data_IF_695844151531
#
_entry.id   IF_695844151531
#
_cell.length_a   1.000
_cell.length_b   1.000
_cell.length_c   1.000
_cell.angle_alpha   90.00
_cell.angle_beta   90.00
_cell.angle_gamma   90.00
#
_symmetry.space_group_name_H-M   'P 1'
#
loop_
_entity.id
_entity.type
_entity.pdbx_description
1 polymer ?
#
# COMPACT_ATOMS: atom_id res chain seq x y z
N UNK A 1 45.88 -4.41 8.88
CA UNK A 1 44.58 -5.34 9.03
C UNK A 1 44.08 -5.84 7.88
N UNK A 2 43.44 -7.02 6.87
CA UNK A 2 43.12 -6.72 5.44
C UNK A 2 41.06 -7.35 6.12
N UNK A 3 40.43 -6.57 5.26
CA UNK A 3 39.54 -6.37 6.06
C UNK A 3 38.74 -7.69 5.36
N UNK A 4 38.02 -8.29 6.55
CA UNK A 4 37.12 -9.49 5.77
C UNK A 4 36.12 -9.14 4.73
N UNK A 5 36.41 -10.13 3.69
CA UNK A 5 35.77 -9.38 2.52
C UNK A 5 34.14 -10.45 3.27
N UNK A 6 33.27 -9.15 2.93
CA UNK A 6 31.41 -9.56 3.43
C UNK A 6 30.87 -10.25 2.40
N UNK A 7 29.72 -10.92 2.43
CA UNK A 7 29.22 -12.39 1.92
C UNK A 7 29.43 -11.44 0.55
N UNK A 8 29.18 -12.65 -0.37
CA UNK A 8 29.21 -12.67 -2.11
C UNK A 8 28.37 -12.09 -2.30
N UNK A 9 27.75 -10.48 -3.11
CA UNK A 9 26.35 -10.36 -3.31
C UNK A 9 25.58 -11.43 -4.17
N UNK A 10 24.19 -11.50 -4.22
CA UNK A 10 23.28 -12.29 -4.69
C UNK A 10 23.67 -12.23 -6.12
N UNK A 11 24.00 -12.92 -7.28
CA UNK A 11 24.37 -12.64 -9.07
C UNK A 11 22.81 -12.99 -9.68
N UNK A 12 22.38 -12.00 -10.33
CA UNK A 12 21.42 -11.76 -10.98
C UNK A 12 22.22 -11.81 -12.39
N UNK A 13 21.07 -13.13 -13.53
CA UNK A 13 21.05 -13.69 -14.05
C UNK A 13 19.93 -13.28 -15.37
N UNK A 14 20.00 -11.61 -16.26
CA UNK A 14 18.70 -11.49 -16.92
C UNK A 14 18.80 -12.24 -18.01
N UNK A 15 17.90 -12.72 -18.58
CA UNK A 15 17.44 -12.98 -19.69
C UNK A 15 17.76 -11.73 -20.84
N UNK A 16 17.84 -11.96 -22.24
CA UNK A 16 17.78 -11.47 -23.20
C UNK A 16 16.33 -10.25 -23.08
N UNK A 17 15.49 -11.03 -22.47
CA UNK A 17 13.90 -9.94 -22.52
C UNK A 17 13.98 -9.27 -21.73
N UNK A 18 14.33 -9.85 -20.24
CA UNK A 18 14.32 -8.98 -19.32
C UNK A 18 15.01 -8.00 -19.61
N UNK A 19 16.49 -8.07 -20.07
CA UNK A 19 17.75 -6.76 -19.93
C UNK A 19 16.74 -5.73 -20.71
N UNK A 20 16.27 -6.32 -22.71
CA UNK A 20 16.28 -5.37 -22.87
C UNK A 20 14.66 -4.54 -22.53
N UNK A 21 13.97 -5.03 -21.55
CA UNK A 21 12.94 -4.31 -21.14
C UNK A 21 13.13 -3.56 -20.01
N UNK A 22 13.86 -3.64 -19.26
CA UNK A 22 14.65 -3.12 -18.63
C UNK A 22 15.30 -1.78 -18.89
N UNK A 23 16.08 -2.00 -19.80
CA UNK A 23 16.68 -0.75 -20.59
C UNK A 23 14.99 -0.09 -21.28
N UNK A 24 14.73 -0.33 -21.66
CA UNK A 24 13.81 0.06 -22.39
C UNK A 24 12.75 1.16 -21.31
N UNK A 25 12.40 0.52 -20.17
CA UNK A 25 11.88 1.26 -19.20
C UNK A 25 12.70 2.45 -18.45
N UNK A 26 14.00 2.54 -18.32
CA UNK A 26 15.05 3.15 -17.31
C UNK A 26 15.44 4.14 -18.76
N UNK A 27 14.99 4.03 -20.06
CA UNK A 27 15.43 5.27 -21.01
C UNK A 27 13.82 5.45 -21.35
N UNK A 28 13.13 5.13 -20.73
CA UNK A 28 11.34 6.14 -21.16
C UNK A 28 11.16 7.03 -20.49
N UNK A 29 10.60 8.12 -21.17
CA UNK A 29 10.35 9.72 -20.32
C UNK A 29 9.28 9.72 -19.32
N UNK A 30 7.96 8.41 -19.23
CA UNK A 30 7.34 8.36 -18.58
C UNK A 30 7.10 7.91 -17.07
N UNK A 31 8.46 6.96 -17.34
CA UNK A 31 8.50 6.29 -16.31
C UNK A 31 8.66 6.53 -14.76
N UNK A 32 8.28 6.91 -13.88
CA UNK A 32 8.48 7.38 -12.48
C UNK A 32 10.17 6.82 -12.24
N UNK A 33 10.26 8.04 -11.36
CA UNK A 33 12.21 7.94 -11.16
C UNK A 33 12.28 6.67 -10.16
N UNK A 34 11.63 6.38 -9.49
CA UNK A 34 11.51 5.02 -8.31
C UNK A 34 12.01 3.67 -9.77
N UNK A 35 10.96 3.61 -10.33
CA UNK A 35 11.33 2.57 -11.22
C UNK A 35 12.35 2.57 -12.20
N UNK A 36 12.57 4.18 -12.72
CA UNK A 36 13.84 3.83 -13.30
C UNK A 36 15.29 3.08 -12.12
N UNK A 37 15.48 4.25 -11.21
CA UNK A 37 16.27 3.39 -10.19
C UNK A 37 16.55 2.38 -10.08
N UNK A 38 15.13 1.76 -9.49
CA UNK A 38 15.30 0.40 -9.40
C UNK A 38 15.67 -0.90 -10.57
N UNK A 39 15.36 -0.20 -11.51
CA UNK A 39 15.73 -0.99 -12.89
C UNK A 39 17.10 -0.98 -13.15
N UNK A 40 18.03 0.07 -12.58
CA UNK A 40 19.51 0.46 -12.85
C UNK A 40 19.80 -0.05 -11.58
N UNK A 41 19.50 -0.50 -10.37
CA UNK A 41 20.12 -1.41 -9.57
C UNK A 41 20.11 -2.84 -10.16
N UNK A 42 18.78 -3.07 -10.42
CA UNK A 42 18.95 -4.45 -11.41
C UNK A 42 20.04 -4.84 -12.34
N UNK A 43 20.26 -3.82 -13.42
CA UNK A 43 21.19 -3.88 -14.27
C UNK A 43 22.04 -3.72 -13.89
N UNK A 44 22.64 -2.86 -13.21
CA UNK A 44 23.94 -3.26 -12.47
C UNK A 44 24.45 -4.25 -11.99
N UNK A 45 23.77 -4.92 -11.12
CA UNK A 45 23.74 -5.89 -10.09
C UNK A 45 24.08 -7.15 -11.16
N UNK A 46 23.14 -7.12 -12.68
CA UNK A 46 23.16 -7.92 -13.48
C UNK A 46 24.64 -8.08 -14.43
N UNK A 47 25.07 -7.05 -14.57
CA UNK A 47 26.45 -6.22 -14.99
C UNK A 47 27.59 -6.88 -13.53
N UNK A 48 27.16 -7.72 -13.32
CA UNK A 48 28.61 -8.37 -12.06
C UNK A 48 28.88 -7.14 -11.30
N UNK A 49 28.64 -6.27 -10.73
CA UNK A 49 28.79 -4.66 -9.99
C UNK A 49 28.05 -5.37 -8.24
N UNK A 50 29.33 -5.07 -7.51
CA UNK A 50 29.12 -5.07 -5.64
C UNK A 50 28.04 -4.23 -5.22
N UNK A 51 27.39 -4.79 -4.42
CA UNK A 51 26.17 -3.57 -3.84
C UNK A 51 27.27 -2.26 -3.17
N UNK A 52 27.99 -2.38 -2.85
CA UNK A 52 28.66 -1.16 -2.82
C UNK A 52 29.26 0.00 -3.68
N UNK A 53 29.79 -0.59 -4.73
CA UNK A 53 29.71 0.20 -6.05
C UNK A 53 28.25 0.42 -6.70
N UNK A 54 27.32 -0.24 -6.52
CA UNK A 54 25.82 0.22 -6.73
C UNK A 54 25.94 1.02 -6.11
N UNK A 55 25.90 1.88 -4.81
CA UNK A 55 25.65 2.57 -3.40
C UNK A 55 26.20 4.00 -4.35
N UNK A 56 27.47 3.55 -4.50
CA UNK A 56 28.32 4.91 -4.91
C UNK A 56 27.91 5.72 -6.24
N UNK A 57 27.56 4.46 -7.23
CA UNK A 57 27.06 5.06 -8.78
C UNK A 57 26.02 5.43 -8.90
N UNK A 58 24.65 4.84 -8.07
CA UNK A 58 23.72 5.95 -7.69
C UNK A 58 23.54 6.33 -6.75
N UNK A 59 24.05 6.67 -5.57
CA UNK A 59 23.94 7.54 -4.59
C UNK A 59 23.11 7.02 -3.32
N UNK A 60 22.50 6.22 -3.47
CA UNK A 60 21.54 5.09 -2.82
C UNK A 60 22.33 4.67 -1.57
N UNK A 61 21.33 4.38 -0.28
CA UNK A 61 21.66 3.57 0.64
C UNK A 61 22.14 2.08 0.52
N UNK A 62 22.73 1.46 0.59
CA UNK A 62 22.94 0.15 0.22
C UNK A 62 22.14 -1.35 0.49
N UNK A 63 21.23 -0.83 2.26
CA UNK A 63 20.10 -1.18 2.19
C UNK A 63 18.88 -1.56 0.62
N UNK A 64 18.63 -0.17 0.18
CA UNK A 64 17.98 -0.35 -1.02
C UNK A 64 18.77 -1.49 -2.27
N UNK A 65 20.12 -1.14 -2.24
CA UNK A 65 20.35 -2.12 -3.11
C UNK A 65 20.26 -3.45 -2.98
N UNK A 66 20.05 -3.97 -1.89
CA UNK A 66 19.87 -5.34 -0.87
C UNK A 66 18.71 -5.63 -1.62
N UNK A 67 17.91 -4.93 -1.20
CA UNK A 67 16.39 -4.97 -0.98
C UNK A 67 15.61 -5.39 -2.75
N UNK A 68 16.07 -4.46 -3.35
CA UNK A 68 15.75 -4.68 -4.71
C UNK A 68 16.56 -5.70 -5.66
N UNK A 69 17.87 -5.80 -4.91
CA UNK A 69 18.50 -7.18 -5.77
C UNK A 69 17.83 -9.10 -5.16
N UNK A 70 17.69 -8.65 -3.92
CA UNK A 70 16.92 -10.11 -3.72
C UNK A 70 15.39 -10.03 -4.26
N UNK A 71 14.58 -8.83 -4.10
CA UNK A 71 13.10 -8.50 -4.60
C UNK A 71 13.19 -9.21 -5.81
N UNK A 72 14.19 -8.97 -6.61
CA UNK A 72 14.22 -9.42 -8.57
C UNK A 72 14.39 -11.06 -8.36
N UNK A 73 15.34 -11.54 -7.43
CA UNK A 73 15.61 -12.83 -7.78
C UNK A 73 14.58 -13.45 -7.28
N UNK A 74 14.13 -13.06 -6.23
CA UNK A 74 12.23 -14.12 -5.51
C UNK A 74 11.27 -14.16 -6.73
N UNK A 75 10.96 -12.74 -7.32
CA UNK A 75 10.44 -12.71 -8.29
C UNK A 75 10.46 -13.37 -9.70
N UNK A 76 11.64 -13.69 -10.06
CA UNK A 76 12.35 -14.05 -11.80
C UNK A 76 11.83 -15.65 -11.91
N UNK A 77 11.55 -16.77 -11.11
CA UNK A 77 10.80 -17.45 -11.10
C UNK A 77 9.45 -17.30 -11.83
N UNK A 78 8.18 -16.28 -11.60
CA UNK A 78 7.44 -15.70 -12.37
C UNK A 78 7.56 -15.45 -13.76
N UNK A 79 6.51 -15.98 -14.55
CA UNK A 79 6.71 -15.92 -15.86
C UNK A 79 6.52 -14.08 -16.00
N UNK A 80 6.88 -13.70 -17.27
CA UNK A 80 7.09 -12.43 -17.90
C UNK A 80 5.35 -12.06 -18.35
N UNK A 81 4.46 -13.19 -18.83
CA UNK A 81 3.21 -12.82 -19.20
C UNK A 81 2.54 -12.80 -17.43
N UNK A 82 2.49 -13.19 -16.45
CA UNK A 82 1.95 -12.98 -15.06
C UNK A 82 2.38 -11.91 -14.39
N UNK A 83 3.48 -11.43 -14.50
CA UNK A 83 4.23 -10.44 -13.79
C UNK A 83 5.22 -9.80 -14.67
N UNK A 84 4.46 -8.42 -15.03
CA UNK A 84 5.56 -7.45 -15.97
C UNK A 84 6.46 -6.85 -15.27
N UNK A 85 7.66 -6.64 -16.46
CA UNK A 85 8.91 -6.34 -15.45
C UNK A 85 8.10 -4.94 -14.89
N UNK A 86 7.68 -4.15 -15.20
CA UNK A 86 6.99 -2.72 -14.83
C UNK A 86 6.75 -3.05 -13.27
N UNK A 87 5.66 -4.60 -13.30
CA UNK A 87 5.37 -4.67 -11.73
C UNK A 87 6.26 -5.40 -10.56
N UNK A 88 7.02 -6.10 -11.00
CA UNK A 88 8.14 -6.46 -10.41
C UNK A 88 9.06 -5.62 -9.73
N UNK A 89 9.31 -4.23 -10.45
CA UNK A 89 9.37 -3.08 -9.89
C UNK A 89 8.82 -1.73 -9.18
N UNK A 90 7.32 -2.56 -8.74
CA UNK A 90 6.38 -1.90 -7.89
C UNK A 90 6.58 -2.30 -6.43
N UNK A 91 6.38 -1.36 -5.52
CA UNK A 91 6.08 -1.57 -3.98
C UNK A 91 5.28 -2.50 -4.38
N UNK A 92 5.61 -3.41 -2.76
CA UNK A 92 4.31 -4.72 -2.55
C UNK A 92 3.24 -3.23 -1.85
N UNK A 93 2.07 -4.19 -1.94
CA UNK A 93 1.23 -3.26 -0.97
C UNK A 93 1.56 -3.55 0.50
N UNK A 94 1.46 -2.82 1.34
CA UNK A 94 1.89 -2.11 2.52
C UNK A 94 0.75 -2.68 3.34
N UNK A 95 0.78 -3.29 4.21
CA UNK A 95 -0.73 -3.36 5.06
C UNK A 95 -0.87 -2.01 5.79
N UNK A 96 -1.73 -1.24 5.48
CA UNK A 96 -2.03 0.08 6.32
C UNK A 96 -2.19 -0.24 8.04
N UNK A 97 -2.52 0.62 8.35
CA UNK A 97 -2.97 0.57 9.77
C UNK A 97 -4.49 -0.14 10.24
N UNK A 98 -4.35 -0.96 10.70
CA UNK A 98 -5.27 -2.03 11.26
C UNK A 98 -6.21 -1.26 11.72
N UNK A 99 -7.59 -1.40 10.79
CA UNK A 99 -9.08 -1.04 11.01
C UNK A 99 -9.43 -1.07 12.47
N UNK A 100 -9.52 0.44 13.04
CA UNK A 100 -9.84 0.73 14.56
C UNK A 100 -11.15 0.30 14.91
N UNK A 101 -12.17 -0.21 13.99
CA UNK A 101 -13.58 -0.63 14.35
C UNK A 101 -13.73 -1.87 13.33
N UNK A 102 -14.39 -2.78 14.15
CA UNK A 102 -14.82 -4.33 13.71
C UNK A 102 -15.89 -4.00 12.58
N UNK A 103 -15.97 -5.03 11.65
CA UNK A 103 -17.29 -4.96 10.90
C UNK A 103 -18.38 -4.98 11.40
N UNK A 104 -18.85 -5.73 13.16
CA UNK A 104 -19.52 -5.81 13.37
C UNK A 104 -20.03 -4.34 13.94
N UNK A 105 -19.27 -3.63 14.98
CA UNK A 105 -18.87 -2.35 15.23
C UNK A 105 -19.59 -1.34 13.87
N UNK A 106 -18.88 -1.44 12.73
CA UNK A 106 -18.97 -0.57 11.60
C UNK A 106 -20.41 -1.34 10.92
N UNK A 107 -21.29 -2.23 11.14
CA UNK A 107 -22.95 -2.56 10.66
C UNK A 107 -23.36 -2.13 12.00
N UNK A 108 -23.26 -1.90 12.94
CA UNK A 108 -24.14 -1.25 14.07
C UNK A 108 -24.35 0.09 14.16
N UNK A 109 -23.16 0.65 13.70
CA UNK A 109 -22.72 2.44 13.71
C UNK A 109 -24.18 2.43 12.37
N UNK A 110 -23.93 1.84 10.84
CA UNK A 110 -25.03 2.10 10.17
C UNK A 110 -25.81 1.79 10.37
N UNK A 111 -26.71 1.05 11.07
CA UNK A 111 -28.19 0.79 11.79
C UNK A 111 -28.01 1.47 12.33
N UNK A 112 -27.93 2.34 13.20
CA UNK A 112 -27.94 3.49 14.26
C UNK A 112 -28.36 4.42 13.47
N UNK A 113 -27.17 4.92 12.59
CA UNK A 113 -27.92 5.79 11.40
C UNK A 113 -28.77 6.18 10.56
N UNK A 114 -29.50 4.72 10.76
CA UNK A 114 -30.70 4.63 10.01
C UNK A 114 -32.27 4.62 11.02
N UNK A 115 -32.34 4.75 11.94
CA UNK A 115 -32.90 5.30 13.17
C UNK A 115 -32.94 6.83 13.01
N UNK A 116 -34.02 7.10 13.24
CA UNK A 116 -34.27 8.68 13.31
C UNK A 116 -34.03 8.99 14.49
N UNK A 117 -33.10 10.12 14.83
CA UNK A 117 -32.91 10.59 16.72
C UNK A 117 -33.92 10.50 16.98
N UNK A 118 -35.36 11.41 16.86
CA UNK A 118 -36.47 11.05 18.11
C UNK A 118 -36.43 9.72 18.83
N UNK A 119 -36.69 8.99 17.75
CA UNK A 119 -36.51 7.44 18.51
C UNK A 119 -35.88 7.42 19.53
N UNK A 120 -34.83 7.99 19.67
CA UNK A 120 -33.51 7.86 20.92
C UNK A 120 -34.26 8.66 21.94
N UNK A 121 -35.07 9.57 22.33
CA UNK A 121 -35.35 10.44 22.60
C UNK A 121 -34.85 11.57 22.75
N UNK A 122 -33.88 11.90 21.53
CA UNK A 122 -33.36 13.27 21.44
C UNK A 122 -34.19 14.07 20.26
N UNK A 123 -34.44 15.62 21.01
CA UNK A 123 -35.26 16.52 20.44
C UNK A 123 -34.56 17.15 19.23
N UNK A 124 -34.47 16.28 18.08
CA UNK A 124 -33.83 16.58 16.71
C UNK A 124 -34.01 15.48 15.81
N UNK A 125 -34.27 16.23 14.40
CA UNK A 125 -35.02 15.42 13.67
C UNK A 125 -33.56 14.90 12.63
N UNK A 126 -32.51 14.97 12.69
CA UNK A 126 -31.44 14.37 12.04
C UNK A 126 -30.13 14.33 12.65
N UNK A 127 -29.26 13.37 12.49
CA UNK A 127 -27.80 13.08 13.18
C UNK A 127 -26.86 14.18 12.77
N UNK A 128 -26.12 14.65 13.99
CA UNK A 128 -25.14 15.74 13.47
C UNK A 128 -23.99 14.39 14.63
N UNK A 129 -22.58 14.75 13.25
CA UNK A 129 -21.91 14.08 13.77
C UNK A 129 -21.29 13.84 15.28
N UNK A 130 -21.79 14.81 16.36
CA UNK A 130 -21.33 14.90 17.65
C UNK A 130 -22.44 14.18 18.29
N UNK A 131 -23.73 14.06 17.93
CA UNK A 131 -25.04 13.65 18.36
C UNK A 131 -24.95 12.12 18.46
N UNK A 132 -24.55 11.72 17.00
CA UNK A 132 -24.33 10.33 17.19
C UNK A 132 -22.89 9.74 17.13
N UNK A 133 -21.96 10.26 17.57
CA UNK A 133 -20.81 10.05 18.07
C UNK A 133 -21.10 9.57 19.81
N UNK A 134 -21.96 10.50 20.58
CA UNK A 134 -22.46 10.47 21.66
C UNK A 134 -23.10 9.37 21.87
N UNK A 135 -24.19 8.66 20.85
CA UNK A 135 -24.92 7.80 21.19
C UNK A 135 -24.64 6.51 20.82
N UNK A 136 -23.00 6.15 19.44
CA UNK A 136 -22.45 5.00 20.01
C UNK A 136 -22.00 4.72 20.63
N UNK A 137 -21.26 5.93 21.39
CA UNK A 137 -20.90 5.92 22.74
C UNK A 137 -21.72 4.92 23.64
N UNK A 138 -22.65 6.14 24.28
CA UNK A 138 -24.06 5.48 25.15
C UNK A 138 -24.57 3.91 24.96
N UNK A 139 -24.62 3.26 23.61
CA UNK A 139 -24.85 2.51 23.23
C UNK A 139 -23.69 1.01 23.76
N UNK A 140 -22.74 1.96 23.72
CA UNK A 140 -21.38 0.56 23.96
C UNK A 140 -20.92 -0.02 22.78
N UNK A 141 -21.24 0.62 21.74
CA UNK A 141 -20.78 -0.13 19.96
C UNK A 141 -19.15 -0.13 19.80
N UNK A 142 -18.55 0.72 20.40
CA UNK A 142 -17.23 1.79 21.16
C UNK A 142 -17.27 2.30 21.63
N UNK A 143 -16.24 1.86 22.63
CA UNK A 143 -15.53 3.07 23.56
C UNK A 143 -15.03 4.33 23.55
N UNK A 144 -14.21 4.89 22.24
CA UNK A 144 -14.69 6.24 21.95
C UNK A 144 -14.62 6.32 20.34
N UNK A 145 -15.05 7.57 19.99
CA UNK A 145 -15.03 7.94 18.23
C UNK A 145 -15.00 9.06 18.43
N UNK A 146 -14.35 9.79 17.78
CA UNK A 146 -14.36 11.21 17.21
C UNK A 146 -16.08 11.47 16.34
N UNK A 147 -16.20 12.99 16.59
CA UNK A 147 -17.52 13.37 15.55
C UNK A 147 -17.15 13.32 14.27
N UNK A 148 -16.10 13.44 13.71
CA UNK A 148 -15.50 13.73 12.88
C UNK A 148 -15.31 12.10 11.89
N UNK A 149 -15.03 11.21 12.70
CA UNK A 149 -14.91 9.94 12.20
C UNK A 149 -16.45 9.58 12.62
N UNK A 150 -17.36 9.87 12.96
CA UNK A 150 -18.69 9.07 12.89
C UNK A 150 -19.34 9.82 11.67
N UNK A 151 -19.06 11.07 11.57
CA UNK A 151 -19.64 11.71 9.90
C UNK A 151 -19.09 11.10 9.32
N UNK A 152 -18.19 10.72 9.44
CA UNK A 152 -17.77 10.09 7.16
C UNK A 152 -18.18 8.41 7.71
N UNK A 153 -18.36 8.11 8.87
CA UNK A 153 -19.31 6.02 8.10
C UNK A 153 -20.61 6.72 8.19
N UNK A 154 -21.17 7.80 9.15
CA UNK A 154 -22.16 7.86 8.19
C UNK A 154 -22.26 8.56 6.65
N UNK A 155 -21.83 9.16 6.44
CA UNK A 155 -21.54 9.44 4.63
C UNK A 155 -21.27 7.97 3.29
N UNK A 156 -20.60 6.97 4.39
CA UNK A 156 -20.28 5.89 3.78
C UNK A 156 -21.44 4.96 3.76
N UNK A 157 -22.20 4.85 4.50
CA UNK A 157 -23.56 4.25 5.01
C UNK A 157 -24.48 4.92 3.82
N UNK A 158 -24.51 5.89 3.81
CA UNK A 158 -25.56 6.72 2.95
C UNK A 158 -24.88 6.55 1.47
N UNK A 159 -23.21 6.72 0.83
CA UNK A 159 -23.36 6.16 -0.71
C UNK A 159 -23.48 4.73 -0.79
N UNK A 160 -23.40 3.53 -0.17
CA UNK A 160 -23.82 2.29 -0.28
C UNK A 160 -25.56 1.99 -0.28
N UNK A 161 -26.12 2.73 0.58
CA UNK A 161 -28.11 2.73 -0.35
C UNK A 161 -28.50 3.35 -1.55
N UNK A 162 -27.54 4.46 -2.19
CA UNK A 162 -27.57 4.68 -3.55
C UNK A 162 -27.44 3.65 -4.59
N UNK A 163 -26.81 2.59 -4.08
CA UNK A 163 -26.25 1.44 -5.38
C UNK A 163 -27.05 0.30 -4.79
N UNK A 164 -27.77 0.23 -3.82
CA UNK A 164 -29.22 -0.67 -3.85
C UNK A 164 -30.27 -0.73 -4.12
N UNK A 165 -30.68 0.62 -4.40
CA UNK A 165 -31.93 1.14 -5.06
C UNK A 165 -32.11 1.15 -6.78
N UNK A 166 -30.95 0.48 -7.60
CA UNK A 166 -31.07 0.36 -9.00
C UNK A 166 -30.49 -1.33 -9.38
N UNK A 167 -30.18 -2.43 -8.54
CA UNK A 167 -30.42 -3.80 -9.15
C UNK A 167 -31.10 -4.48 -8.77
#
# INVERSE_FOLDING_TARGET
MKAIPGPKPLEIKLTDIERQGLEKLVKRHNTSQQKVLRGRIVLLAAAGKSNREITRMLEICIGTVRLWRERWLELQPISLEDLSIEDRLDDLPRPGTPPRLTADQICKIVQLACEKPEDTGRPISQWTGREIADEIMRRGIVNTISPRHASRLLKKGASNRTWSAYG
#
